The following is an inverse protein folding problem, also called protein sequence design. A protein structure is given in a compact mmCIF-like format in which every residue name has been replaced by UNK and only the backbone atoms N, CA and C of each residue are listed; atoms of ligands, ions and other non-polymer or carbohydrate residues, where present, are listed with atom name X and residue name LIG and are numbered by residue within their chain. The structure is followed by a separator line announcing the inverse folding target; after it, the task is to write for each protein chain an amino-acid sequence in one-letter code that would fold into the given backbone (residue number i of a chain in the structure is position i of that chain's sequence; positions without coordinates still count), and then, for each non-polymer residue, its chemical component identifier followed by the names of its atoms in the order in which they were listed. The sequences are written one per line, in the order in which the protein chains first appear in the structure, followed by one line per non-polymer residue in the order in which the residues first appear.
data_IF_702152466445
#
_entry.id   IF_702152466445
#
_cell.length_a   1.000
_cell.length_b   1.000
_cell.length_c   1.000
_cell.angle_alpha   90.00
_cell.angle_beta   90.00
_cell.angle_gamma   90.00
#
_symmetry.space_group_name_H-M   'P 1'
#
loop_
_entity.id
_entity.type
_entity.pdbx_description
1 polymer ?
#
# COMPACT_ATOMS: atom_id res chain seq x y z
N UNK A 1 -73.62 0.81 -64.15
CA UNK A 1 -72.18 1.74 -64.17
C UNK A 1 -71.46 1.13 -62.78
N UNK A 2 -70.07 0.61 -62.65
CA UNK A 2 -69.58 0.06 -61.41
C UNK A 2 -68.47 1.36 -61.41
N UNK A 3 -68.51 1.75 -60.01
CA UNK A 3 -67.44 2.67 -59.53
C UNK A 3 -66.63 1.55 -58.98
N UNK A 4 -65.12 1.86 -58.88
CA UNK A 4 -64.47 1.46 -58.10
C UNK A 4 -63.83 2.23 -57.23
N UNK A 5 -63.78 2.03 -55.93
CA UNK A 5 -63.71 2.76 -55.13
C UNK A 5 -61.77 2.56 -54.30
N UNK A 6 -60.50 3.36 -54.74
CA UNK A 6 -59.40 3.21 -54.70
C UNK A 6 -59.49 3.32 -53.10
N UNK A 7 -58.62 2.12 -52.21
CA UNK A 7 -58.79 2.36 -50.84
C UNK A 7 -56.53 2.88 -50.81
N UNK A 8 -56.57 4.42 -49.88
CA UNK A 8 -55.47 4.45 -49.68
C UNK A 8 -54.64 3.96 -48.57
N UNK A 9 -53.87 2.85 -48.80
CA UNK A 9 -52.88 2.59 -47.35
C UNK A 9 -52.03 3.62 -46.54
N UNK A 10 -52.25 4.09 -46.12
CA UNK A 10 -51.15 4.95 -45.16
C UNK A 10 -50.60 3.61 -44.28
N UNK A 11 -49.03 3.72 -44.79
CA UNK A 11 -48.09 3.22 -43.77
C UNK A 11 -47.10 3.80 -42.71
N UNK A 12 -47.66 4.01 -41.43
CA UNK A 12 -46.75 4.50 -40.66
C UNK A 12 -45.82 4.06 -40.11
N UNK A 13 -44.76 4.62 -40.53
CA UNK A 13 -42.87 3.99 -39.81
C UNK A 13 -42.82 4.55 -38.82
N UNK A 14 -42.82 3.85 -37.51
CA UNK A 14 -42.57 3.95 -35.84
C UNK A 14 -41.23 4.16 -36.45
N UNK A 15 -40.49 5.06 -35.87
CA UNK A 15 -39.33 5.27 -35.50
C UNK A 15 -38.80 4.95 -34.31
N UNK A 16 -37.94 3.78 -33.98
CA UNK A 16 -37.37 3.66 -32.71
C UNK A 16 -36.29 4.29 -32.76
N UNK A 17 -36.44 5.71 -32.06
CA UNK A 17 -35.05 6.25 -31.18
C UNK A 17 -34.60 5.40 -30.20
N UNK A 18 -33.43 4.59 -30.22
CA UNK A 18 -32.43 3.74 -29.37
C UNK A 18 -31.71 5.17 -28.88
N UNK A 19 -32.35 5.24 -27.26
CA UNK A 19 -31.33 6.26 -26.73
C UNK A 19 -30.03 5.43 -25.97
N UNK A 20 -29.36 5.66 -26.94
CA UNK A 20 -27.53 5.50 -25.59
C UNK A 20 -27.59 5.93 -24.82
N UNK A 21 -27.57 5.44 -23.50
CA UNK A 21 -27.23 5.68 -22.21
C UNK A 21 -25.50 5.77 -22.18
N UNK A 22 -25.57 6.64 -22.39
CA UNK A 22 -23.52 7.05 -22.03
C UNK A 22 -23.57 6.28 -20.70
N UNK A 23 -22.87 5.60 -20.59
CA UNK A 23 -22.18 5.77 -18.78
C UNK A 23 -21.22 6.37 -18.70
N UNK A 24 -21.47 6.97 -17.50
CA UNK A 24 -20.55 7.76 -16.93
C UNK A 24 -19.02 7.61 -16.92
N UNK A 25 -18.56 8.19 -17.77
CA UNK A 25 -16.40 7.92 -17.60
C UNK A 25 -16.42 8.21 -16.00
N UNK A 26 -16.10 7.12 -15.14
CA UNK A 26 -15.08 6.72 -13.68
C UNK A 26 -13.95 8.30 -13.99
N UNK A 27 -14.32 9.06 -13.13
CA UNK A 27 -13.05 10.16 -13.27
C UNK A 27 -11.47 9.35 -12.52
N UNK A 28 -10.71 9.39 -13.75
CA UNK A 28 -9.54 8.74 -12.94
C UNK A 28 -9.30 9.15 -11.54
N UNK A 29 -9.09 8.15 -10.78
CA UNK A 29 -8.42 8.39 -9.49
C UNK A 29 -6.83 9.55 -9.15
N UNK A 30 -6.54 10.31 -8.49
CA UNK A 30 -5.11 10.93 -8.17
C UNK A 30 -4.70 10.36 -6.75
N UNK A 31 -3.96 9.30 -7.06
CA UNK A 31 -3.29 8.79 -5.60
C UNK A 31 -1.59 9.99 -5.60
N UNK A 32 -1.75 10.16 -4.71
CA UNK A 32 -0.28 11.20 -4.13
C UNK A 32 0.16 10.61 -2.64
N UNK A 33 1.29 10.32 -2.67
CA UNK A 33 1.99 9.95 -1.41
C UNK A 33 2.88 11.33 -0.95
N UNK A 34 2.61 11.48 0.77
CA UNK A 34 3.47 12.55 1.11
C UNK A 34 4.53 11.94 3.06
N UNK A 35 5.18 12.05 2.25
CA UNK A 35 6.39 11.47 3.15
C UNK A 35 6.34 12.46 4.31
N UNK A 36 5.36 12.37 5.25
CA UNK A 36 5.19 13.90 6.29
C UNK A 36 6.33 13.82 7.88
N UNK A 37 6.68 12.10 8.11
CA UNK A 37 7.13 11.95 9.31
C UNK A 37 8.14 11.03 8.98
N UNK A 38 9.46 11.10 10.24
CA UNK A 38 10.61 10.20 10.33
C UNK A 38 10.79 10.08 11.61
N UNK A 39 11.51 8.99 12.39
CA UNK A 39 12.06 8.93 13.41
C UNK A 39 13.52 7.98 13.61
N UNK A 40 14.21 8.10 14.35
CA UNK A 40 15.18 7.56 14.50
C UNK A 40 15.22 7.24 16.05
N UNK A 41 15.25 5.90 15.62
CA UNK A 41 15.52 4.99 17.18
C UNK A 41 16.28 4.03 17.35
N UNK A 42 16.56 3.49 18.36
CA UNK A 42 17.61 2.19 19.07
C UNK A 42 16.73 1.12 18.82
N UNK A 43 16.53 0.75 18.10
CA UNK A 43 15.89 -0.65 17.79
C UNK A 43 15.88 -1.87 18.67
N UNK A 44 17.67 -2.07 19.25
CA UNK A 44 18.07 -3.40 19.93
C UNK A 44 17.54 -3.10 21.61
N UNK A 45 16.59 -2.27 21.51
CA UNK A 45 16.32 -1.61 23.07
C UNK A 45 14.50 -1.91 23.50
N UNK A 46 14.54 -2.89 22.28
CA UNK A 46 12.94 -3.61 22.24
C UNK A 46 12.06 -2.09 21.85
N UNK A 47 12.76 -0.83 21.39
CA UNK A 47 11.42 0.07 21.01
C UNK A 47 10.40 -0.22 19.91
N UNK A 48 8.92 -0.28 20.33
CA UNK A 48 7.84 -0.45 19.66
C UNK A 48 7.92 0.81 18.65
N UNK A 49 8.43 0.88 17.40
CA UNK A 49 8.20 1.68 16.33
C UNK A 49 6.84 1.66 15.89
N UNK A 50 5.92 3.03 15.39
CA UNK A 50 5.01 3.01 14.97
C UNK A 50 4.85 4.31 14.31
N UNK A 51 4.37 4.34 13.10
CA UNK A 51 3.65 5.34 12.11
C UNK A 51 2.29 6.26 12.79
N UNK A 52 3.02 7.86 13.15
CA UNK A 52 1.83 8.06 13.36
C UNK A 52 0.19 7.99 12.84
N UNK A 53 -0.80 7.80 13.42
CA UNK A 53 -2.29 7.72 12.54
C UNK A 53 -2.29 7.88 11.24
N UNK A 54 -2.47 7.04 10.45
CA UNK A 54 -3.18 7.60 9.21
C UNK A 54 -2.16 7.75 8.29
N UNK A 55 -1.05 7.19 8.76
CA UNK A 55 0.48 7.20 8.35
C UNK A 55 1.15 5.82 7.86
N UNK A 56 1.59 5.34 6.51
CA UNK A 56 2.24 4.20 6.16
C UNK A 56 3.98 4.15 6.32
N UNK A 57 4.20 2.85 6.72
CA UNK A 57 6.24 2.54 6.34
C UNK A 57 5.89 3.01 4.67
N UNK A 58 6.79 3.62 4.66
CA UNK A 58 7.55 3.66 3.19
C UNK A 58 9.23 4.10 3.18
N UNK A 59 10.32 3.68 4.04
CA UNK A 59 11.11 3.37 4.29
C UNK A 59 12.15 3.51 5.32
N UNK A 60 13.25 2.57 5.25
CA UNK A 60 14.01 2.37 6.40
C UNK A 60 15.01 2.69 6.00
N UNK A 61 16.13 3.28 6.95
CA UNK A 61 18.31 3.25 6.77
C UNK A 61 18.41 2.69 7.88
N UNK A 62 19.45 2.36 7.72
CA UNK A 62 20.24 1.68 8.89
C UNK A 62 21.63 1.69 8.91
N UNK A 63 22.62 2.33 9.31
CA UNK A 63 23.74 2.59 9.42
C UNK A 63 24.75 1.80 10.45
N UNK A 64 25.16 1.07 10.58
CA UNK A 64 26.26 0.57 12.28
C UNK A 64 26.40 -1.03 12.57
N UNK A 65 26.11 -1.17 13.16
CA UNK A 65 25.88 -3.02 13.56
C UNK A 65 24.36 -2.87 14.18
N UNK A 66 23.97 -3.52 14.46
CA UNK A 66 22.86 -4.00 15.40
C UNK A 66 22.06 -3.58 16.66
N UNK A 67 23.36 -2.76 17.15
CA UNK A 67 23.09 -1.47 18.21
C UNK A 67 23.30 -0.27 17.89
N UNK A 68 23.24 -0.07 16.58
CA UNK A 68 23.30 1.09 15.74
C UNK A 68 21.61 2.19 15.99
N UNK A 69 21.63 3.12 15.34
CA UNK A 69 20.51 3.80 15.08
C UNK A 69 19.44 3.33 13.90
N UNK A 70 18.20 3.16 13.48
CA UNK A 70 17.42 3.23 12.73
C UNK A 70 16.99 4.22 12.22
N UNK A 71 16.63 4.88 11.16
CA UNK A 71 15.71 5.75 10.49
C UNK A 71 14.30 5.19 9.96
N UNK A 72 13.19 5.10 10.51
CA UNK A 72 11.60 4.89 9.65
C UNK A 72 11.26 6.04 9.16
N UNK A 73 10.53 5.93 7.90
CA UNK A 73 10.08 7.02 7.26
C UNK A 73 8.23 6.50 6.87
N UNK A 74 7.73 7.71 7.38
CA UNK A 74 6.47 7.46 7.29
C UNK A 74 5.53 8.42 6.34
N UNK A 75 4.60 8.07 5.54
CA UNK A 75 4.63 8.82 4.39
C UNK A 75 2.29 8.60 5.16
N UNK A 76 1.77 9.55 4.27
CA UNK A 76 0.10 9.83 4.30
C UNK A 76 -0.26 9.45 2.75
N UNK A 77 -1.60 9.12 2.76
CA UNK A 77 -1.85 9.00 1.10
C UNK A 77 -3.25 9.38 1.06
N UNK A 78 -2.99 10.29 -0.05
CA UNK A 78 -4.14 11.21 -0.10
C UNK A 78 -4.68 10.79 -1.94
N UNK A 79 -6.04 10.31 -1.71
CA UNK A 79 -6.76 10.14 -2.90
C UNK A 79 -7.96 11.32 -2.86
N UNK A 80 -7.69 11.90 -4.14
CA UNK A 80 -8.41 12.63 -4.92
C UNK A 80 -8.02 14.41 -3.75
N UNK A 81 -6.91 14.23 -3.14
CA UNK A 81 -6.50 15.06 -2.02
C UNK A 81 -7.49 14.64 -0.51
N UNK A 82 -7.94 14.00 -0.50
CA UNK A 82 -8.31 13.08 0.75
C UNK A 82 -7.81 12.08 1.08
N UNK A 83 -7.19 12.06 2.76
CA UNK A 83 -6.60 11.17 3.45
C UNK A 83 -6.92 9.97 3.47
N UNK A 84 -6.58 8.73 3.12
CA UNK A 84 -6.97 7.22 3.41
C UNK A 84 -6.66 7.70 5.32
N UNK A 85 -7.69 6.58 5.77
CA UNK A 85 -7.80 6.18 6.87
C UNK A 85 -6.73 4.44 7.09
N UNK A 86 -6.09 4.62 8.25
CA UNK A 86 -5.77 3.35 7.93
C UNK A 86 -5.84 2.61 9.54
N UNK A 87 -6.17 1.58 9.10
CA UNK A 87 -7.26 0.48 10.06
C UNK A 87 -5.86 -0.45 10.85
N UNK A 88 -4.66 0.18 11.72
CA UNK A 88 -4.16 -1.20 12.05
C UNK A 88 -4.68 -2.68 12.97
N UNK A 89 -3.84 -3.44 12.56
CA UNK A 89 -4.37 -4.85 12.98
C UNK A 89 -3.55 -4.80 14.01
N UNK A 90 -3.40 -6.40 14.79
CA UNK A 90 -2.71 -6.88 15.52
C UNK A 90 -0.75 -7.09 15.15
N UNK A 91 -0.10 -6.61 16.12
CA UNK A 91 1.48 -7.19 15.87
C UNK A 91 1.56 -8.60 15.93
N UNK A 92 2.28 -8.86 14.75
CA UNK A 92 3.07 -10.56 14.76
C UNK A 92 3.45 -11.18 15.83
N UNK A 93 3.13 -12.22 15.71
CA UNK A 93 4.52 -13.38 16.68
C UNK A 93 5.64 -12.82 16.39
N UNK A 94 6.39 -13.08 17.33
CA UNK A 94 7.91 -12.61 17.10
C UNK A 94 8.48 -14.08 16.45
N UNK A 95 9.71 -13.67 15.38
CA UNK A 95 10.25 -14.30 14.72
C UNK A 95 11.78 -13.92 14.72
N UNK A 96 12.80 -14.34 14.68
CA UNK A 96 13.89 -14.62 14.82
C UNK A 96 14.31 -13.15 14.18
N UNK A 97 15.71 -12.48 13.98
CA UNK A 97 15.84 -11.50 13.34
C UNK A 97 16.77 -11.49 12.23
N UNK A 98 17.64 -12.50 12.40
CA UNK A 98 18.68 -13.22 11.70
C UNK A 98 17.67 -14.00 10.56
N UNK A 99 16.43 -14.17 10.45
CA UNK A 99 15.74 -15.06 9.73
C UNK A 99 14.72 -14.99 9.79
N UNK A 100 14.29 -13.32 9.52
CA UNK A 100 12.86 -12.52 9.55
C UNK A 100 12.65 -12.88 8.04
N UNK A 101 11.42 -12.82 8.12
CA UNK A 101 10.80 -12.85 6.61
C UNK A 101 9.19 -12.97 6.91
N UNK A 102 8.91 -11.58 6.73
CA UNK A 102 7.60 -10.66 6.97
C UNK A 102 6.86 -10.50 5.66
N UNK A 103 5.94 -10.84 5.27
CA UNK A 103 4.67 -9.90 4.28
C UNK A 103 3.31 -10.02 5.15
N UNK A 104 2.81 -8.53 4.34
CA UNK A 104 1.79 -8.15 5.28
C UNK A 104 0.64 -9.19 4.36
N UNK A 105 -0.36 -9.30 4.91
CA UNK A 105 -1.67 -9.72 4.52
C UNK A 105 -2.18 -9.20 3.40
N UNK A 106 -3.08 -9.49 1.99
CA UNK A 106 -3.29 -8.90 1.08
C UNK A 106 -4.20 -7.41 1.07
N UNK A 107 -3.70 -6.95 0.32
CA UNK A 107 -4.14 -5.58 1.02
C UNK A 107 -3.90 -4.55 1.84
N UNK A 108 -2.54 -5.38 3.00
CA UNK A 108 -2.61 -4.60 3.84
C UNK A 108 -0.78 -4.03 3.83
N UNK A 109 -0.39 -3.23 4.39
CA UNK A 109 0.78 -2.30 4.77
C UNK A 109 1.23 -2.57 5.80
N UNK A 110 2.86 -2.31 5.81
CA UNK A 110 3.24 -2.11 7.08
C UNK A 110 3.07 -0.45 7.79
N UNK A 111 2.84 -0.73 9.20
CA UNK A 111 2.62 0.86 9.66
C UNK A 111 3.95 0.43 11.12
N UNK A 112 4.27 -0.46 11.25
CA UNK A 112 5.12 -0.89 12.62
C UNK A 112 6.24 -1.35 12.60
N UNK A 113 7.40 -1.44 13.59
CA UNK A 113 8.40 -2.32 13.60
C UNK A 113 8.71 -2.39 14.88
N UNK A 114 8.74 -3.45 15.77
CA UNK A 114 9.53 -3.62 16.89
C UNK A 114 10.52 -4.50 16.68
N UNK A 115 11.92 -4.36 17.70
CA UNK A 115 13.14 -5.27 17.35
C UNK A 115 13.78 -5.10 18.86
N UNK A 116 14.16 -6.21 19.36
CA UNK A 116 14.63 -6.01 20.47
C UNK A 116 16.18 -7.03 20.35
N UNK A 117 17.40 -7.28 21.12
CA UNK A 117 19.04 -7.54 20.79
C UNK A 117 19.08 -7.10 19.77
N UNK A 118 19.98 -8.19 19.08
CA UNK A 118 21.12 -8.33 18.12
C UNK A 118 20.50 -9.32 17.14
N UNK A 119 20.98 -9.59 16.50
CA UNK A 119 20.47 -10.98 15.04
C UNK A 119 20.10 -11.74 15.70
N UNK A 120 19.97 -12.56 16.99
CA UNK A 120 19.55 -13.73 17.65
C UNK A 120 18.33 -13.00 18.30
N UNK A 121 18.01 -11.63 18.51
CA UNK A 121 16.83 -11.21 19.21
C UNK A 121 15.65 -11.83 18.49
N UNK A 122 14.82 -11.07 18.70
CA UNK A 122 13.15 -11.13 17.97
C UNK A 122 12.46 -10.13 17.35
N UNK A 123 12.16 -9.83 15.97
CA UNK A 123 11.51 -9.02 15.42
C UNK A 123 9.99 -9.56 15.42
N UNK A 124 8.92 -8.39 15.45
CA UNK A 124 7.64 -8.26 14.98
C UNK A 124 7.26 -7.04 14.25
N UNK A 125 5.91 -7.62 13.38
CA UNK A 125 5.67 -6.18 12.29
C UNK A 125 4.35 -6.36 12.67
N UNK A 126 3.75 -4.75 12.55
CA UNK A 126 2.31 -4.35 12.68
C UNK A 126 1.83 -4.07 11.45
N UNK A 127 1.06 -4.52 10.81
CA UNK A 127 0.02 -4.12 9.57
C UNK A 127 -1.01 -3.74 9.63
N UNK A 128 -1.52 -2.76 8.46
CA UNK A 128 -3.04 -1.97 8.71
C UNK A 128 -3.10 -2.34 7.10
N UNK A 129 -4.54 -2.53 7.09
CA UNK A 129 -5.55 -2.02 6.38
C UNK A 129 -6.17 -0.78 5.74
N UNK A 130 -6.24 -0.35 4.64
CA UNK A 130 -6.38 0.92 4.01
C UNK A 130 -7.59 1.19 3.18
N UNK A 131 -8.35 2.30 3.77
CA UNK A 131 -9.62 2.62 3.38
C UNK A 131 -9.96 3.90 3.50
N UNK A 132 -10.62 4.63 2.08
CA UNK A 132 -11.14 5.64 1.37
C UNK A 132 -12.54 5.72 0.98
N UNK A 133 -13.16 6.79 2.15
CA UNK A 133 -14.96 6.89 1.87
C UNK A 133 -15.15 5.85 2.05
N UNK A 134 -14.70 4.74 3.25
CA UNK A 134 -15.67 3.28 3.99
C UNK A 134 -15.54 2.40 2.97
N UNK A 135 -14.48 2.61 1.82
CA UNK A 135 -14.18 1.32 0.87
C UNK A 135 -12.53 1.39 1.22
N UNK A 136 -12.04 0.06 1.24
CA UNK A 136 -10.78 -0.11 0.99
C UNK A 136 -9.90 -0.23 -0.32
N UNK A 137 -8.99 0.72 0.31
CA UNK A 137 -7.80 0.66 -0.83
C UNK A 137 -6.83 -1.10 -1.18
N UNK A 138 -6.47 -0.93 -2.25
CA UNK A 138 -6.37 -1.93 -2.80
C UNK A 138 -4.10 -1.98 -3.12
N UNK A 139 -4.08 -3.07 -3.20
CA UNK A 139 -2.33 -2.82 -3.68
C UNK A 139 -2.16 -3.62 -4.92
N UNK A 140 -1.58 -3.33 -5.57
CA UNK A 140 -1.63 -4.02 -7.43
C UNK A 140 0.22 -3.80 -7.08
N UNK A 141 1.08 -4.67 -8.51
CA UNK A 141 1.91 -4.58 -9.08
C UNK A 141 3.02 -5.19 -7.74
N UNK A 142 2.92 -5.89 -6.39
CA UNK A 142 4.01 -6.16 -5.74
C UNK A 142 5.15 -5.96 -6.02
N UNK A 143 6.00 -5.76 -5.47
CA UNK A 143 7.70 -6.49 -6.00
C UNK A 143 8.71 -6.53 -4.58
N UNK A 144 9.77 -6.88 -4.65
CA UNK A 144 10.83 -7.15 -3.55
C UNK A 144 11.74 -5.98 -4.17
N UNK A 145 12.76 -5.24 -3.28
CA UNK A 145 13.88 -4.53 -3.53
C UNK A 145 15.18 -5.21 -4.25
N UNK A 146 16.35 -4.33 -5.19
CA UNK A 146 17.52 -4.66 -5.04
C UNK A 146 17.77 -5.52 -3.22
N UNK A 147 18.87 -6.70 -3.42
CA UNK A 147 19.77 -6.74 -1.95
C UNK A 147 20.17 -5.12 -1.25
N UNK A 148 20.29 -5.65 0.15
CA UNK A 148 20.83 -4.17 1.07
C UNK A 148 21.33 -5.31 1.93
N UNK A 149 23.34 -4.64 2.17
CA UNK A 149 23.57 -4.91 3.47
C UNK A 149 22.94 -4.17 4.19
N UNK A 150 22.97 -5.03 5.63
CA UNK A 150 22.09 -4.62 6.82
C UNK A 150 22.43 -3.11 7.50
N UNK A 151 23.75 -3.56 7.95
CA UNK A 151 24.70 -2.20 8.32
C UNK A 151 25.11 -0.86 7.54
N UNK A 152 24.23 -0.95 6.21
CA UNK A 152 24.83 0.34 5.36
C UNK A 152 23.61 0.56 4.08
N UNK A 153 22.57 0.86 4.47
CA UNK A 153 21.47 1.33 3.81
C UNK A 153 20.27 2.08 3.95
N UNK A 154 20.05 2.99 2.90
CA UNK A 154 18.43 3.43 2.75
C UNK A 154 17.37 3.31 1.60
N UNK A 155 16.66 2.59 2.15
CA UNK A 155 15.71 2.23 1.26
C UNK A 155 14.12 2.89 1.46
N UNK A 156 13.71 3.78 0.52
CA UNK A 156 11.91 4.30 0.07
C UNK A 156 11.58 3.55 -1.30
N UNK A 157 10.30 3.51 -0.54
CA UNK A 157 9.34 2.83 -1.55
C UNK A 157 9.54 3.18 -2.78
N UNK A 158 9.65 4.55 -3.37
CA UNK A 158 9.08 5.11 -4.13
C UNK A 158 7.78 6.31 -4.37
N UNK A 159 7.49 6.96 -5.41
CA UNK A 159 6.04 7.26 -5.74
C UNK A 159 5.11 6.57 -5.45
N UNK A 160 3.92 6.24 -5.24
CA UNK A 160 2.80 5.25 -5.20
C UNK A 160 2.90 4.32 -4.19
N UNK A 161 4.10 4.13 -3.98
CA UNK A 161 4.51 2.84 -2.95
C UNK A 161 4.32 2.54 -1.80
N UNK A 162 4.06 1.86 -1.21
CA UNK A 162 4.22 1.31 0.03
C UNK A 162 4.84 -0.08 0.61
N UNK A 163 5.83 -0.23 2.00
CA UNK A 163 6.19 -0.87 2.67
C UNK A 163 5.06 -2.12 2.84
N UNK A 164 5.46 -3.15 2.25
CA UNK A 164 4.47 -4.71 2.65
C UNK A 164 5.00 -5.81 2.92
N UNK A 165 6.69 -5.77 3.33
CA UNK A 165 6.70 -6.69 3.65
C UNK A 165 8.62 -6.49 3.87
N UNK A 166 9.49 -7.56 4.93
CA UNK A 166 10.89 -6.64 4.81
C UNK A 166 11.41 -8.59 5.05
N UNK A 167 12.63 -8.77 4.23
CA UNK A 167 13.40 -10.31 4.39
C UNK A 167 14.16 -9.62 5.28
N UNK A 168 15.04 -10.14 6.06
CA UNK A 168 16.51 -10.22 6.47
C UNK A 168 16.93 -11.70 7.14
N UNK A 169 18.50 -11.97 6.77
CA UNK A 169 18.83 -13.31 6.85
C UNK A 169 20.61 -12.63 7.48
N UNK A 170 21.15 -13.18 8.48
CA UNK A 170 22.64 -12.65 8.95
C UNK A 170 22.04 -12.10 10.05
N UNK A 171 23.65 -11.12 10.41
CA UNK A 171 23.91 -10.52 11.49
C UNK A 171 24.07 -8.66 10.78
N UNK A 172 24.66 -8.05 10.73
CA UNK A 172 24.93 -7.16 10.42
C UNK A 172 25.83 -6.96 9.36
N UNK A 173 26.09 -7.90 8.76
CA UNK A 173 27.08 -7.94 7.72
C UNK A 173 25.41 -8.97 6.66
N UNK A 174 24.98 -9.42 7.54
CA UNK A 174 23.82 -9.99 6.59
C UNK A 174 23.08 -9.13 5.36
N UNK A 175 21.77 -9.61 5.30
CA UNK A 175 21.30 -9.32 3.44
C UNK A 175 19.57 -8.93 4.21
N UNK A 176 19.03 -7.88 3.44
CA UNK A 176 17.81 -7.00 3.47
C UNK A 176 17.28 -7.02 2.52
N UNK A 177 16.01 -7.12 2.36
CA UNK A 177 14.97 -6.71 1.36
C UNK A 177 13.97 -6.67 1.87
N UNK A 178 13.24 -5.14 0.75
CA UNK A 178 12.15 -4.65 0.65
C UNK A 178 11.04 -5.20 0.10
N UNK A 179 9.37 -5.51 0.72
CA UNK A 179 8.43 -6.06 -0.18
C UNK A 179 7.55 -4.66 -0.40
N UNK A 180 7.12 -4.24 -1.69
CA UNK A 180 6.83 -3.37 -1.70
C UNK A 180 5.42 -3.63 -3.08
N UNK A 181 4.38 -2.43 -2.57
CA UNK A 181 3.26 -2.66 -3.68
C UNK A 181 2.95 -1.11 -4.16
N UNK A 182 2.56 -0.82 -5.83
CA UNK A 182 1.13 0.28 -5.91
C UNK A 182 0.20 0.03 -5.05
N UNK A 183 0.30 1.51 -4.23
CA UNK A 183 -1.37 1.92 -4.13
C UNK A 183 -2.30 1.90 -5.30
N UNK A 184 -3.88 1.12 -4.68
CA UNK A 184 -4.66 1.75 -6.14
C UNK A 184 -5.92 1.85 -5.42
N UNK A 185 -6.91 2.17 -6.01
CA UNK A 185 -8.37 2.65 -5.78
C UNK A 185 -9.08 2.32 -7.27
N UNK A 186 -9.71 1.15 -6.97
CA UNK A 186 -10.99 1.17 -8.43
C UNK A 186 -12.22 1.39 -7.37
N UNK A 187 -12.62 2.61 -7.81
CA UNK A 187 -14.20 3.44 -7.22
C UNK A 187 -15.41 3.18 -8.34
#
# INVERSE_FOLDING_TARGET
MRTYGKALSVVAVAALSAATMATPASAAVTIKMERVYSETVWEWVGVQFSCPPNQVLTGRSHYGDESDKTTYYCSRILINGEQVQVHAGDWTSPQRESRSDYSAPDNQVIVGRWHQDDENGDTRYCSAALYWQGQQVRLANGNVSGEYKESSHSWLAGDGKVMTGRVHYGDENGKTWYRYATVTFEG
#
